data_IF_400580772420
#
_entry.id   IF_400580772420
#
_cell.length_a   1.000
_cell.length_b   1.000
_cell.length_c   1.000
_cell.angle_alpha   90.00
_cell.angle_beta   90.00
_cell.angle_gamma   90.00
#
_symmetry.space_group_name_H-M   'P 1'
#
loop_
_entity.id
_entity.type
_entity.pdbx_description
1 polymer ?
#
# COMPACT_ATOMS: atom_id res chain seq x y z
N UNK A 1 8.80 -10.46 -3.94
CA UNK A 1 7.40 -10.99 -3.30
C UNK A 1 7.27 -10.08 -2.08
N UNK A 2 6.09 -9.34 -1.32
CA UNK A 2 5.25 -8.75 -0.45
C UNK A 2 5.57 -9.86 0.95
N UNK A 3 5.93 -8.59 2.07
CA UNK A 3 6.06 -8.82 2.91
C UNK A 3 5.69 -7.79 3.92
N UNK A 4 5.71 -8.59 5.49
CA UNK A 4 4.91 -7.70 6.80
C UNK A 4 6.27 -7.52 7.68
N UNK A 5 6.54 -6.56 7.75
CA UNK A 5 7.85 -5.44 8.03
C UNK A 5 7.41 -4.88 9.44
N UNK A 6 8.16 -5.04 10.66
CA UNK A 6 7.78 -4.43 12.07
C UNK A 6 8.72 -3.85 12.13
N UNK A 7 8.33 -2.47 12.38
CA UNK A 7 8.78 -0.77 12.53
C UNK A 7 8.01 -0.15 13.37
N UNK A 8 9.45 0.44 14.58
CA UNK A 8 8.78 0.88 15.43
C UNK A 8 7.31 0.50 16.15
N UNK A 9 7.45 -0.90 16.74
CA UNK A 9 6.13 -1.44 17.27
C UNK A 9 4.33 -1.11 16.39
N UNK A 10 4.71 -1.20 14.82
CA UNK A 10 3.81 -1.05 13.88
C UNK A 10 4.12 -2.00 12.88
N UNK A 11 3.24 -2.56 11.60
CA UNK A 11 3.24 -3.51 11.28
C UNK A 11 2.67 -2.58 9.64
N UNK A 12 3.73 -2.85 8.74
CA UNK A 12 4.03 -2.77 7.48
C UNK A 12 3.64 -3.52 6.64
N UNK A 13 3.71 -2.99 4.89
CA UNK A 13 3.90 -4.13 4.19
C UNK A 13 4.68 -3.53 3.08
N UNK A 14 5.14 -4.34 2.92
CA UNK A 14 6.56 -3.37 1.56
C UNK A 14 6.67 -5.12 0.82
N UNK A 15 8.23 -5.08 0.22
CA UNK A 15 8.95 -5.97 -0.89
C UNK A 15 9.73 -6.33 -0.43
N UNK A 16 10.60 -8.21 -0.64
CA UNK A 16 11.55 -8.82 -0.32
C UNK A 16 12.09 -8.99 -1.60
N UNK A 17 13.48 -9.59 -2.29
CA UNK A 17 13.92 -10.54 -3.27
C UNK A 17 13.35 -11.57 -2.41
N UNK A 18 14.27 -12.51 -3.81
CA UNK A 18 13.61 -14.05 -3.58
C UNK A 18 15.10 -14.01 -2.52
N UNK A 19 15.70 -13.61 -2.45
CA UNK A 19 16.77 -14.12 -1.23
C UNK A 19 16.75 -14.01 0.33
N UNK A 20 15.99 -13.05 0.16
CA UNK A 20 15.25 -12.71 1.95
C UNK A 20 15.60 -10.96 2.05
N UNK A 21 16.27 -10.60 1.28
CA UNK A 21 16.08 -9.04 1.57
C UNK A 21 14.95 -8.30 1.45
N UNK A 22 15.15 -7.28 2.17
CA UNK A 22 14.05 -6.17 2.10
C UNK A 22 14.69 -5.08 1.17
N UNK A 23 13.79 -4.81 -0.06
CA UNK A 23 14.34 -3.99 -1.42
C UNK A 23 13.42 -2.71 -1.65
N UNK A 24 11.83 -2.89 -0.51
CA UNK A 24 11.16 -1.84 -0.37
C UNK A 24 11.71 -0.71 -0.14
N UNK A 25 11.41 0.67 -0.65
CA UNK A 25 11.82 1.93 -0.41
C UNK A 25 10.64 2.83 0.25
N UNK A 26 9.64 2.18 0.35
CA UNK A 26 8.57 3.05 1.44
C UNK A 26 7.84 1.75 1.83
N UNK A 27 7.15 2.09 3.14
CA UNK A 27 6.83 1.46 3.93
C UNK A 27 5.11 1.63 4.04
N UNK A 28 4.46 0.89 3.57
CA UNK A 28 2.85 1.18 3.31
C UNK A 28 2.16 0.45 4.71
N UNK A 29 1.05 1.10 4.74
CA UNK A 29 0.05 0.83 6.03
C UNK A 29 -0.82 -0.77 5.42
N UNK A 30 -1.38 -0.64 4.19
CA UNK A 30 -2.15 -1.40 3.04
C UNK A 30 -1.37 -1.44 1.48
N UNK A 31 -1.31 -2.57 1.12
CA UNK A 31 -0.81 -2.40 -0.16
C UNK A 31 -1.10 -3.98 -0.74
N UNK A 32 -1.74 -3.90 -1.59
CA UNK A 32 -2.75 -5.11 -2.51
C UNK A 32 -1.57 -5.62 -3.64
N UNK A 33 -1.75 -6.84 -3.81
CA UNK A 33 -1.18 -7.15 -4.45
C UNK A 33 -1.10 -6.78 -6.02
N UNK A 34 -0.48 -6.32 -7.07
CA UNK A 34 -0.17 -6.10 -8.32
C UNK A 34 -1.58 -6.69 -9.45
N UNK A 35 -1.64 -6.36 -10.22
CA UNK A 35 -2.68 -6.83 -11.43
C UNK A 35 -1.76 -7.13 -12.40
N UNK A 36 -2.20 -7.17 -13.24
CA UNK A 36 -1.90 -7.92 -14.67
C UNK A 36 -0.93 -6.77 -15.36
N UNK A 37 -1.31 -5.74 -14.93
CA UNK A 37 -1.09 -4.25 -15.58
C UNK A 37 0.53 -3.86 -14.62
N UNK A 38 1.02 -4.52 -13.77
CA UNK A 38 1.85 -4.18 -12.88
C UNK A 38 1.62 -2.94 -11.53
N UNK A 39 0.33 -2.94 -11.62
CA UNK A 39 -0.07 -1.36 -10.61
C UNK A 39 -0.37 -2.41 -9.49
N UNK A 40 -0.24 -1.47 -8.50
CA UNK A 40 -1.38 -1.58 -6.94
C UNK A 40 -1.54 -0.94 -6.15
N UNK A 41 -2.88 -0.80 -5.66
CA UNK A 41 -2.93 0.27 -4.34
C UNK A 41 -1.96 0.18 -3.61
N UNK A 42 -2.27 1.22 -2.86
CA UNK A 42 -0.92 1.22 -1.42
C UNK A 42 -1.73 2.67 -0.81
N UNK A 43 -1.80 2.21 0.82
CA UNK A 43 -1.51 3.28 1.65
C UNK A 43 -0.91 3.58 2.51
N UNK A 44 -0.54 4.72 2.20
CA UNK A 44 0.27 5.78 3.11
C UNK A 44 0.01 6.92 3.41
N UNK A 45 0.33 7.19 5.25
CA UNK A 45 -0.08 8.27 6.13
C UNK A 45 -1.87 8.23 5.71
N UNK A 46 -2.22 7.73 5.74
CA UNK A 46 -3.93 7.28 5.75
C UNK A 46 -4.51 7.74 4.30
N UNK A 47 -3.37 8.27 3.42
CA UNK A 47 -3.80 8.47 1.99
C UNK A 47 -3.73 7.29 0.84
N UNK A 48 -4.51 7.51 -0.18
CA UNK A 48 -4.74 6.18 -1.46
C UNK A 48 -3.23 6.71 -2.31
N UNK A 49 -2.85 5.67 -2.57
CA UNK A 49 -1.89 6.13 -3.69
C UNK A 49 -2.10 4.50 -4.43
N UNK A 50 -1.24 4.79 -5.67
CA UNK A 50 -1.37 3.59 -6.59
C UNK A 50 0.00 4.16 -7.09
N UNK A 51 1.14 2.79 -7.46
CA UNK A 51 2.25 2.42 -7.48
C UNK A 51 2.41 1.71 -8.47
N UNK A 52 3.54 1.40 -9.31
CA UNK A 52 3.99 0.28 -10.04
C UNK A 52 4.70 -0.79 -9.82
N UNK A 53 5.17 -1.64 -10.14
CA UNK A 53 5.85 -2.57 -9.60
C UNK A 53 7.34 -2.27 -9.20
N UNK A 54 7.85 -1.37 -9.33
CA UNK A 54 8.94 -0.44 -9.30
C UNK A 54 8.68 0.40 -7.98
N UNK A 55 7.59 0.62 -7.87
CA UNK A 55 7.00 1.33 -6.40
C UNK A 55 7.42 2.93 -6.71
N UNK A 56 6.97 3.01 -8.44
CA UNK A 56 7.22 4.60 -8.65
C UNK A 56 5.79 4.69 -8.50
N UNK A 57 4.88 5.87 -8.01
CA UNK A 57 3.76 6.78 -7.45
C UNK A 57 3.27 6.65 -9.25
N UNK A 58 2.34 6.18 -9.33
CA UNK A 58 1.62 6.95 -10.62
C UNK A 58 0.32 7.24 -10.12
N UNK A 59 -0.29 7.43 -9.06
CA UNK A 59 -1.42 8.28 -8.86
C UNK A 59 -1.15 8.48 -7.14
N UNK A 60 -0.66 9.91 -7.02
CA UNK A 60 -0.39 10.15 -5.72
C UNK A 60 -0.66 10.26 -4.30
N UNK A 61 -0.20 9.56 -3.38
CA UNK A 61 -1.07 9.87 -1.99
C UNK A 61 -1.23 11.49 -1.36
N UNK A 62 -2.74 11.41 -2.14
CA UNK A 62 -3.22 12.78 -1.64
C UNK A 62 -4.57 12.67 -1.24
N UNK A 63 -5.67 11.67 -1.76
CA UNK A 63 -6.61 11.19 -1.65
C UNK A 63 -6.59 10.39 0.00
N UNK A 64 -7.56 10.90 0.83
CA UNK A 64 -7.34 10.59 2.35
C UNK A 64 -8.68 10.12 2.01
N UNK A 65 -8.21 8.33 2.53
CA UNK A 65 -9.34 7.66 2.99
C UNK A 65 -10.75 7.91 3.81
N UNK A 66 -11.55 9.19 3.48
CA UNK A 66 -12.05 9.30 3.75
C UNK A 66 -13.33 7.95 4.12
N UNK A 67 -13.18 7.64 5.46
CA UNK A 67 -14.06 6.44 5.61
C UNK A 67 -15.62 6.91 5.57
N UNK A 68 -15.63 6.91 4.39
CA UNK A 68 -17.52 6.73 4.37
C UNK A 68 -17.98 5.55 4.21
N UNK A 69 -18.01 5.09 5.33
CA UNK A 69 -18.79 4.11 5.88
C UNK A 69 -19.93 4.32 6.89
N UNK A 70 -20.75 5.13 6.40
CA UNK A 70 -22.10 5.42 6.89
C UNK A 70 -22.60 5.23 5.41
N UNK A 71 -23.02 4.40 5.03
CA UNK A 71 -24.42 3.82 4.54
C UNK A 71 -25.12 3.98 5.73
N UNK A 72 -25.86 4.87 7.02
CA UNK A 72 -26.50 4.42 7.81
C UNK A 72 -28.08 5.14 6.83
N UNK A 73 -29.02 4.17 6.02
CA UNK A 73 -30.26 4.59 5.82
C UNK A 73 -30.37 3.89 4.08
N UNK A 74 -29.78 2.77 4.01
CA UNK A 74 -30.23 2.00 2.53
C UNK A 74 -32.01 1.82 2.74
N UNK A 75 -32.57 2.44 3.01
CA UNK A 75 -33.96 1.61 3.00
C UNK A 75 -34.74 1.24 3.56
#
# INVERSE_FOLDING_TARGET
MQVTIEKDGNKYKGFMDKDGKIITKNLYEDLRGFTKEGIARAIKDDEFGVINTKEEVIIPFECKYENTYEFENGF
#
